data_IF_952620801304
#
_entry.id   IF_952620801304
#
_cell.length_a   1.000
_cell.length_b   1.000
_cell.length_c   1.000
_cell.angle_alpha   90.00
_cell.angle_beta   90.00
_cell.angle_gamma   90.00
#
_symmetry.space_group_name_H-M   'P 1'
#
loop_
_entity.id
_entity.type
_entity.pdbx_description
1 polymer ?
#
# COMPACT_ATOMS: atom_id res chain seq x y z
N UNK A 1 -1.56 -4.76 -15.35
CA UNK A 1 -0.87 -3.44 -15.75
C UNK A 1 -0.42 -2.93 -14.61
N UNK A 2 0.99 -2.61 -15.41
CA UNK A 2 2.08 -2.40 -13.46
C UNK A 2 1.73 -1.01 -13.40
N UNK A 3 1.64 -0.55 -13.84
CA UNK A 3 1.67 1.17 -14.09
C UNK A 3 0.62 1.80 -12.63
N UNK A 4 -0.73 0.99 -13.01
CA UNK A 4 -1.96 1.31 -11.62
C UNK A 4 -1.27 0.92 -10.14
N UNK A 5 -0.43 -0.04 -10.51
CA UNK A 5 -0.01 -0.33 -8.67
C UNK A 5 0.94 0.22 -8.15
N UNK A 6 1.49 0.69 -8.92
CA UNK A 6 2.91 2.20 -8.66
C UNK A 6 2.63 2.97 -8.53
N UNK A 7 1.18 3.36 -9.63
CA UNK A 7 0.94 4.92 -8.98
C UNK A 7 0.01 4.96 -7.66
N UNK A 8 -0.74 3.88 -7.78
CA UNK A 8 -1.45 3.56 -6.36
C UNK A 8 -0.87 3.72 -5.12
N UNK A 9 0.52 3.11 -5.12
CA UNK A 9 1.67 3.18 -3.99
C UNK A 9 1.96 4.35 -3.34
N UNK A 10 2.77 5.03 -4.64
CA UNK A 10 3.38 6.26 -4.49
C UNK A 10 1.85 7.70 -3.93
N UNK A 11 0.95 7.51 -4.65
CA UNK A 11 -0.09 8.48 -4.26
C UNK A 11 -0.75 7.82 -2.56
N UNK A 12 -0.92 6.69 -1.87
CA UNK A 12 -0.88 6.09 -0.69
C UNK A 12 0.02 7.09 0.13
N UNK A 13 1.32 7.15 -0.52
CA UNK A 13 2.21 7.33 0.61
C UNK A 13 2.11 9.01 0.49
N UNK A 14 2.47 9.44 -0.69
CA UNK A 14 2.34 10.97 -1.07
C UNK A 14 1.58 11.50 -0.24
N UNK A 15 0.50 11.21 -0.11
CA UNK A 15 -0.92 11.80 1.09
C UNK A 15 -0.71 12.41 2.36
N UNK A 16 -0.77 14.32 2.23
CA UNK A 16 -0.03 15.02 3.23
C UNK A 16 -0.56 14.61 4.42
N UNK A 17 0.38 13.87 5.85
CA UNK A 17 -0.41 13.64 6.45
C UNK A 17 -0.26 14.69 7.51
N UNK A 18 -1.63 15.14 7.68
CA UNK A 18 -1.87 16.10 8.57
C UNK A 18 -1.00 16.45 10.05
N UNK A 19 -0.92 17.56 10.62
CA UNK A 19 -0.53 17.55 11.81
C UNK A 19 -1.02 17.03 12.91
N UNK A 20 -0.61 15.71 13.57
CA UNK A 20 -0.73 15.14 14.37
C UNK A 20 -1.53 15.53 15.46
N UNK A 21 -3.03 14.79 15.39
CA UNK A 21 -3.97 15.06 16.80
C UNK A 21 -4.68 13.60 16.85
N UNK A 22 -4.15 12.66 15.97
CA UNK A 22 -4.74 11.14 16.01
C UNK A 22 -4.29 10.45 16.11
N UNK A 23 -3.46 9.46 17.15
CA UNK A 23 -2.33 8.45 17.30
C UNK A 23 -2.54 7.23 16.55
N UNK A 24 -2.79 7.53 14.88
CA UNK A 24 -2.42 6.75 13.79
C UNK A 24 -2.08 7.29 12.62
N UNK A 25 -1.03 7.84 12.00
CA UNK A 25 -0.91 7.85 10.98
C UNK A 25 -1.90 7.77 9.96
N UNK A 26 -2.50 8.98 9.30
CA UNK A 26 -3.30 8.48 7.97
C UNK A 26 -2.85 7.16 6.96
N UNK A 27 -4.01 6.47 7.26
CA UNK A 27 -3.49 5.01 6.15
C UNK A 27 -4.60 5.15 4.88
N UNK A 28 -4.06 4.97 3.84
CA UNK A 28 -4.72 4.50 2.86
C UNK A 28 -5.01 3.43 2.12
N UNK A 29 -6.28 2.87 2.09
CA UNK A 29 -6.88 1.61 1.78
C UNK A 29 -6.38 1.39 0.04
N UNK A 30 -5.84 0.09 0.09
CA UNK A 30 -5.49 0.11 -1.30
C UNK A 30 -5.76 -1.50 -2.02
N UNK A 31 -6.61 -1.41 -2.99
CA UNK A 31 -7.52 -2.97 -3.16
C UNK A 31 -6.72 -3.58 -4.24
N UNK A 32 -5.94 -4.56 -4.54
CA UNK A 32 -5.36 -4.68 -5.88
C UNK A 32 -5.92 -5.82 -6.12
N UNK A 33 -7.15 -6.44 -7.22
CA UNK A 33 -7.57 -7.44 -8.00
C UNK A 33 -6.38 -8.32 -9.20
N UNK A 34 -6.90 -9.78 -9.22
CA UNK A 34 -6.40 -10.42 -9.95
C UNK A 34 -4.62 -10.80 -9.42
N UNK A 35 -4.27 -10.93 -8.26
CA UNK A 35 -3.40 -10.94 -7.92
C UNK A 35 -3.00 -12.74 -8.25
N UNK A 36 -3.57 -13.49 -8.70
CA UNK A 36 -2.85 -14.45 -9.02
C UNK A 36 -1.99 -14.79 -10.32
N UNK A 37 -2.07 -13.60 -11.03
CA UNK A 37 -1.47 -13.82 -11.89
C UNK A 37 0.22 -13.22 -11.74
N UNK A 38 1.35 -13.69 -12.32
CA UNK A 38 2.27 -13.93 -11.31
C UNK A 38 3.25 -12.43 -11.54
N UNK A 39 2.72 -11.57 -12.37
CA UNK A 39 3.28 -10.02 -12.03
C UNK A 39 2.72 -9.03 -11.46
N UNK A 40 1.51 -8.99 -11.15
CA UNK A 40 0.39 -8.27 -10.37
C UNK A 40 0.56 -8.84 -8.95
N UNK A 41 1.00 -10.07 -8.79
CA UNK A 41 1.25 -10.84 -7.60
C UNK A 41 2.77 -9.94 -6.60
N UNK A 42 3.56 -9.99 -7.94
CA UNK A 42 5.16 -9.65 -7.69
C UNK A 42 5.20 -8.16 -7.52
N UNK A 43 4.69 -7.24 -8.12
CA UNK A 43 4.44 -5.60 -8.38
C UNK A 43 3.47 -5.21 -6.82
N UNK A 44 2.57 -5.61 -6.60
CA UNK A 44 1.43 -5.74 -5.36
C UNK A 44 2.57 -5.51 -3.81
N UNK A 45 3.48 -6.97 -3.86
CA UNK A 45 3.96 -7.48 -2.86
C UNK A 45 5.24 -6.51 -2.90
N UNK A 46 5.73 -5.94 -3.89
CA UNK A 46 7.26 -5.08 -4.05
C UNK A 46 6.76 -3.71 -3.89
N UNK A 47 5.99 -3.01 -3.79
CA UNK A 47 5.19 -1.64 -3.93
C UNK A 47 4.63 -1.20 -2.94
N UNK A 48 3.67 -1.85 -2.26
CA UNK A 48 2.90 -1.99 -1.49
C UNK A 48 3.27 -2.51 -0.45
N UNK A 49 4.47 -2.93 0.16
CA UNK A 49 4.95 -4.12 0.55
C UNK A 49 4.10 -5.36 1.63
N UNK A 50 4.61 -6.27 1.25
CA UNK A 50 3.78 -7.39 2.26
C UNK A 50 3.99 -7.58 3.34
N UNK A 51 4.67 -6.51 4.27
CA UNK A 51 3.97 -6.33 5.88
C UNK A 51 2.96 -5.67 5.64
N UNK A 52 2.91 -4.58 4.75
CA UNK A 52 1.02 -4.01 4.72
C UNK A 52 -0.35 -4.45 4.31
N UNK A 53 -0.06 -6.05 4.19
CA UNK A 53 -1.21 -7.18 3.48
C UNK A 53 -1.94 -7.02 5.36
N UNK A 54 -3.22 -6.46 4.88
CA UNK A 54 -4.39 -6.73 5.93
C UNK A 54 -5.50 -7.39 5.50
N UNK A 55 -5.24 -8.22 4.57
CA UNK A 55 -6.35 -9.43 4.15
C UNK A 55 -6.04 -9.96 2.41
N UNK A 56 -6.34 -10.86 2.40
CA UNK A 56 -6.36 -11.72 1.13
C UNK A 56 -7.97 -12.68 1.21
N UNK A 57 -8.28 -11.75 -0.23
CA UNK A 57 -10.07 -12.84 0.06
C UNK A 57 -9.92 -13.18 -1.73
N UNK A 58 -9.66 -14.70 -1.79
CA UNK A 58 -9.54 -14.78 -3.18
C UNK A 58 -8.50 -14.63 -4.11
N UNK A 59 -8.98 -13.40 -5.36
CA UNK A 59 -7.65 -12.76 -5.55
C UNK A 59 -7.50 -11.08 -5.81
N UNK A 60 -8.30 -10.97 -4.74
CA UNK A 60 -8.17 -9.69 -3.91
C UNK A 60 -7.45 -9.55 -3.04
N UNK A 61 -6.44 -8.42 -3.00
CA UNK A 61 -5.40 -8.07 -1.59
C UNK A 61 -5.70 -6.63 -1.59
N UNK A 62 -6.09 -6.84 0.21
CA UNK A 62 -6.15 -5.50 0.58
C UNK A 62 -5.04 -4.93 1.57
N UNK A 63 -4.34 -4.32 1.01
CA UNK A 63 -3.25 -3.21 1.50
C UNK A 63 -3.46 -2.10 2.53
N UNK A 64 -3.07 -1.75 3.73
CA UNK A 64 -3.23 -0.33 4.53
C UNK A 64 -1.99 0.48 4.75
N UNK A 65 -1.85 0.99 3.69
CA UNK A 65 -0.29 2.15 3.17
C UNK A 65 -0.45 2.99 4.09
N UNK A 66 0.34 3.62 5.57
CA UNK A 66 0.75 4.57 6.65
C UNK A 66 1.29 5.84 5.31
N UNK A 67 0.96 6.79 5.59
CA UNK A 67 1.15 8.16 4.90
C UNK A 67 3.20 8.06 5.73
N UNK A 68 4.11 8.74 4.39
CA UNK A 68 5.16 8.76 4.65
C UNK A 68 5.22 9.82 5.65
N UNK A 69 6.18 9.06 6.94
CA UNK A 69 6.72 10.05 8.26
C UNK A 69 8.49 10.30 7.90
N UNK A 70 9.20 11.42 7.99
CA UNK A 70 10.67 11.15 8.11
C UNK A 70 11.02 10.08 8.87
N UNK A 71 11.87 9.32 8.54
CA UNK A 71 12.60 8.41 9.52
C UNK A 71 11.72 6.78 9.41
N UNK A 72 10.30 6.94 8.57
CA UNK A 72 9.57 5.49 8.42
C UNK A 72 10.70 5.18 7.19
N UNK A 73 10.66 3.93 7.50
CA UNK A 73 11.29 2.45 6.26
C UNK A 73 10.29 2.72 4.95
N UNK A 74 10.36 2.48 4.03
CA UNK A 74 9.11 2.49 2.94
C UNK A 74 8.41 0.82 3.20
N UNK A 75 9.31 -0.06 3.46
CA UNK A 75 8.44 -1.17 3.85
C UNK A 75 8.70 -1.61 5.39
N UNK A 76 7.66 -2.24 6.14
CA UNK A 76 8.22 -2.17 7.95
C UNK A 76 8.97 -3.62 7.79
#
# INVERSE_FOLDING_TARGET
>A
MMGAIYTAAIAARARASEPAESSGGDTTDVMVHDVDQPVEDRFSTAFLCGGYLKEEVGKLRHFAIPSHREGMPFCP
#
